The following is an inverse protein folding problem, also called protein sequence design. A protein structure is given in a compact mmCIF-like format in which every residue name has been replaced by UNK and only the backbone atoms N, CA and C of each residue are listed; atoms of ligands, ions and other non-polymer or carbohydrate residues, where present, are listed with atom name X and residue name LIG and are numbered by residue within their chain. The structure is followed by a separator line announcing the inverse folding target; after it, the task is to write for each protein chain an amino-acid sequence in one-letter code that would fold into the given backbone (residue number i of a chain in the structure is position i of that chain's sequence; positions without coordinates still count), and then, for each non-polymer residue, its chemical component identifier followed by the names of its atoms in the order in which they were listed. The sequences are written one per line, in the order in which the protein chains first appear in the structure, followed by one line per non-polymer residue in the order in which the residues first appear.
data_IF_270639496864
#
_entry.id   IF_270639496864
#
_cell.length_a   1.000
_cell.length_b   1.000
_cell.length_c   1.000
_cell.angle_alpha   90.00
_cell.angle_beta   90.00
_cell.angle_gamma   90.00
#
_symmetry.space_group_name_H-M   'P 1'
#
loop_
_entity.id
_entity.type
_entity.pdbx_description
1 polymer ?
#
# COMPACT_ATOMS: atom_id res chain seq x y z
N UNK A 1 -8.07 -5.76 3.71
CA UNK A 1 -8.56 -5.78 2.66
C UNK A 1 -8.07 -4.58 1.64
N UNK A 2 -8.14 -4.08 0.60
CA UNK A 2 -7.21 -2.34 0.29
C UNK A 2 -8.36 -1.72 0.45
N UNK A 3 -7.61 -0.45 0.73
CA UNK A 3 -8.92 1.10 0.65
C UNK A 3 -9.37 0.92 -0.69
N UNK A 4 -11.13 1.25 -1.14
CA UNK A 4 -11.56 1.15 -2.14
C UNK A 4 -11.27 3.30 -2.26
N UNK A 5 -11.97 3.10 -3.62
CA UNK A 5 -11.91 4.73 -3.73
C UNK A 5 -13.18 5.33 -3.46
N UNK A 6 -14.19 4.49 -2.70
CA UNK A 6 -15.00 4.82 -2.33
C UNK A 6 -15.07 5.50 -0.78
N UNK A 7 -14.37 4.49 -0.13
CA UNK A 7 -13.46 4.81 1.39
C UNK A 7 -12.29 5.92 0.98
N UNK A 8 -11.24 6.34 0.46
CA UNK A 8 -10.97 6.84 -0.12
C UNK A 8 -11.19 8.32 -0.64
N UNK A 9 -12.50 8.25 -0.89
CA UNK A 9 -12.94 9.66 -0.98
C UNK A 9 -14.02 10.35 0.69
N UNK A 10 -14.09 9.45 0.97
CA UNK A 10 -14.63 9.20 2.94
C UNK A 10 -13.03 10.36 3.33
N UNK A 11 -12.35 9.67 3.24
CA UNK A 11 -10.89 10.01 3.86
C UNK A 11 -10.83 11.37 3.82
N UNK A 12 -10.65 11.43 1.97
CA UNK A 12 -9.95 13.13 1.14
C UNK A 12 -10.89 13.92 1.56
N UNK A 13 -12.24 13.49 1.87
CA UNK A 13 -13.32 14.89 2.66
C UNK A 13 -12.83 15.27 4.09
N UNK A 14 -12.55 13.92 5.01
CA UNK A 14 -12.37 14.27 5.81
C UNK A 14 -10.92 15.18 6.53
N UNK A 15 -9.91 14.39 5.84
CA UNK A 15 -8.47 15.26 5.72
C UNK A 15 -8.51 16.52 4.72
N UNK A 16 -9.75 16.81 4.00
CA UNK A 16 -9.49 18.37 3.21
C UNK A 16 -9.79 19.07 4.52
N UNK A 17 -10.81 18.62 5.17
CA UNK A 17 -11.80 19.70 6.36
C UNK A 17 -10.75 19.69 7.51
N UNK A 18 -9.67 18.71 8.13
CA UNK A 18 -9.12 18.96 9.09
C UNK A 18 -7.67 19.21 8.89
N UNK A 19 -7.22 19.61 7.55
CA UNK A 19 -5.63 19.75 7.27
C UNK A 19 -5.31 20.64 5.87
N UNK A 20 -6.49 20.99 5.64
CA UNK A 20 -6.81 22.54 4.82
C UNK A 20 -5.91 23.73 5.31
N UNK A 21 -5.17 24.63 5.17
CA UNK A 21 -4.21 25.54 6.45
C UNK A 21 -3.90 25.44 6.88
N UNK A 22 -3.00 23.85 7.57
CA UNK A 22 -2.06 23.91 7.93
C UNK A 22 -0.72 23.54 7.19
N UNK A 23 0.51 23.77 8.22
CA UNK A 23 1.46 23.87 7.17
C UNK A 23 2.44 22.99 7.58
N UNK A 24 3.45 22.52 6.95
CA UNK A 24 4.05 21.29 6.96
C UNK A 24 5.36 21.67 7.85
N UNK A 25 5.60 21.06 9.02
CA UNK A 25 6.49 21.39 10.20
C UNK A 25 7.83 20.47 10.07
N UNK A 26 7.76 19.30 9.53
CA UNK A 26 8.58 18.32 9.14
C UNK A 26 8.23 17.17 8.03
N UNK A 27 8.99 16.70 7.73
CA UNK A 27 8.94 15.20 6.79
C UNK A 27 9.65 14.15 6.92
N UNK A 28 9.09 12.65 7.58
CA UNK A 28 9.87 12.52 7.56
C UNK A 28 9.71 10.43 7.15
N UNK A 29 10.54 9.80 6.78
CA UNK A 29 10.18 8.43 6.23
C UNK A 29 11.16 7.70 6.81
N UNK A 30 10.18 6.77 8.05
CA UNK A 30 10.28 5.77 8.68
C UNK A 30 10.58 4.29 7.70
N UNK A 31 10.06 4.28 6.97
CA UNK A 31 10.59 3.13 5.61
C UNK A 31 10.74 3.58 4.82
N UNK A 32 10.79 2.61 3.41
CA UNK A 32 10.97 3.28 1.41
C UNK A 32 10.13 3.64 1.14
N UNK A 33 8.56 2.77 1.84
CA UNK A 33 6.93 2.95 1.33
C UNK A 33 6.57 4.02 2.53
N UNK A 34 6.73 4.76 3.52
CA UNK A 34 5.76 5.29 4.32
C UNK A 34 6.40 6.84 4.36
N UNK A 35 5.54 8.07 4.20
CA UNK A 35 5.98 9.56 4.72
C UNK A 35 4.93 9.82 5.54
N UNK A 36 5.50 10.37 6.47
CA UNK A 36 4.66 11.26 7.30
C UNK A 36 5.06 12.95 7.31
N UNK A 37 3.85 13.39 6.71
CA UNK A 37 4.02 14.85 7.06
C UNK A 37 3.64 15.42 8.84
N UNK A 38 3.99 15.87 9.23
CA UNK A 38 3.94 16.63 10.41
C UNK A 38 3.72 18.48 10.29
N UNK A 39 2.09 18.25 10.71
CA UNK A 39 1.11 19.55 10.42
C UNK A 39 1.08 20.56 11.68
N UNK A 40 0.75 21.54 11.21
CA UNK A 40 1.08 22.60 12.50
C UNK A 40 -0.13 23.61 11.66
N UNK A 41 -1.23 24.12 12.89
CA UNK A 41 -1.93 25.49 12.96
C UNK A 41 -1.78 26.02 13.87
N UNK A 42 -2.19 27.23 14.15
CA UNK A 42 -2.39 27.88 15.35
C UNK A 42 -2.59 27.21 16.78
N UNK A 43 -3.67 26.62 16.45
CA UNK A 43 -4.51 25.72 17.51
C UNK A 43 -4.49 23.84 17.18
N UNK A 44 -3.82 23.66 16.32
CA UNK A 44 -3.69 22.09 16.25
C UNK A 44 -2.44 21.31 15.62
N UNK A 45 -2.15 20.56 15.78
CA UNK A 45 -1.01 19.68 15.03
C UNK A 45 -1.55 18.48 14.49
N UNK A 46 -1.21 17.62 13.49
CA UNK A 46 -1.79 16.32 12.32
C UNK A 46 -0.18 15.93 12.26
N UNK A 47 -0.24 14.48 12.27
CA UNK A 47 0.77 13.76 11.58
C UNK A 47 -0.11 12.94 10.53
N UNK A 48 0.14 13.48 8.82
CA UNK A 48 -0.15 12.30 8.36
C UNK A 48 0.44 11.57 7.53
N UNK A 49 0.22 10.08 7.80
CA UNK A 49 1.01 9.16 7.38
C UNK A 49 0.19 8.86 5.75
N UNK A 50 1.08 8.65 4.78
CA UNK A 50 1.50 7.99 3.55
C UNK A 50 1.75 6.69 3.50
N UNK A 51 1.47 5.65 3.68
CA UNK A 51 1.91 4.57 3.49
C UNK A 51 1.42 3.57 1.56
N UNK A 52 3.04 3.39 1.12
CA UNK A 52 2.65 2.72 -0.31
C UNK A 52 3.21 1.53 -0.06
N UNK A 53 2.91 0.80 1.21
CA UNK A 53 3.22 -0.83 1.16
C UNK A 53 2.08 -1.53 0.76
N UNK A 54 2.60 -2.50 -0.19
CA UNK A 54 1.40 -3.76 -0.60
C UNK A 54 0.17 -3.72 -0.16
N UNK A 55 0.82 -4.15 0.83
CA UNK A 55 -0.53 -4.75 1.61
C UNK A 55 -1.23 -4.26 2.73
N UNK A 56 -0.77 -2.92 2.71
CA UNK A 56 -1.56 -1.82 3.69
C UNK A 56 -1.13 -0.33 3.29
N UNK A 57 -1.38 -0.22 1.95
CA UNK A 57 -1.08 1.19 1.07
C UNK A 57 -2.49 2.25 1.68
N UNK A 58 -2.26 3.06 2.48
CA UNK A 58 -3.07 3.77 3.19
C UNK A 58 -2.60 5.38 3.29
N UNK A 59 -3.55 6.11 3.31
CA UNK A 59 -3.62 7.61 4.04
C UNK A 59 -4.49 7.73 5.30
N UNK A 60 -3.59 8.64 6.27
CA UNK A 60 -4.82 8.90 7.11
C UNK A 60 -4.09 9.61 8.50
N UNK A 61 -4.53 10.48 9.58
CA UNK A 61 -3.90 10.99 10.11
C UNK A 61 -3.60 9.50 11.26
N UNK A 62 -2.54 10.21 12.04
CA UNK A 62 -2.32 8.81 12.91
C UNK A 62 -1.42 10.10 14.26
N UNK A 63 -1.08 9.20 15.51
CA UNK A 63 -1.01 9.57 16.45
C UNK A 63 0.65 8.69 16.36
N UNK A 64 0.46 7.62 16.03
CA UNK A 64 1.88 6.40 16.18
C UNK A 64 2.70 7.13 15.98
N UNK A 65 4.18 6.85 16.96
CA UNK A 65 5.75 7.27 16.69
C UNK A 65 6.10 6.21 16.05
N UNK A 66 7.09 6.91 14.97
CA UNK A 66 7.30 5.82 14.19
C UNK A 66 9.15 6.16 14.45
N UNK A 67 9.82 5.72 14.39
CA UNK A 67 11.72 5.29 14.28
C UNK A 67 11.90 5.54 13.38
N UNK A 68 12.61 7.16 12.94
CA UNK A 68 13.09 6.93 11.46
C UNK A 68 14.31 6.68 11.21
N UNK A 69 14.84 6.84 10.61
CA UNK A 69 16.74 5.81 9.99
C UNK A 69 17.57 6.83 10.89
N UNK A 70 18.63 6.83 10.65
CA UNK A 70 19.96 8.32 11.25
C UNK A 70 20.15 8.63 9.62
N UNK A 71 19.99 8.54 8.37
CA UNK A 71 20.10 8.70 7.21
C UNK A 71 18.71 8.79 6.28
N UNK A 72 18.01 9.98 6.06
CA UNK A 72 16.88 9.94 5.32
C UNK A 72 17.11 9.54 4.12
N UNK A 73 16.28 8.72 3.24
CA UNK A 73 15.98 8.75 1.83
C UNK A 73 15.68 10.00 1.11
N UNK A 74 16.71 9.76 -0.03
CA UNK A 74 16.91 10.78 -0.81
C UNK A 74 15.52 11.45 -1.33
N UNK A 75 14.37 10.50 -1.58
CA UNK A 75 13.18 11.00 -1.61
C UNK A 75 12.91 12.08 -0.39
N UNK A 76 12.91 11.50 0.74
CA UNK A 76 12.45 12.54 1.99
C UNK A 76 13.12 14.06 1.93
N UNK A 77 14.13 13.99 1.65
CA UNK A 77 14.91 15.11 1.19
C UNK A 77 14.60 15.88 0.22
N UNK A 78 14.33 15.42 -0.97
CA UNK A 78 13.54 15.85 -2.42
C UNK A 78 12.02 16.70 -1.20
N UNK A 79 11.38 15.93 -0.71
CA UNK A 79 10.04 16.27 -0.07
C UNK A 79 10.86 17.40 0.95
N UNK A 80 11.15 17.64 1.73
CA UNK A 80 11.91 18.48 2.32
C UNK A 80 12.04 19.71 1.58
N UNK A 81 12.78 19.46 0.42
CA UNK A 81 13.29 20.91 -0.38
C UNK A 81 12.04 21.51 -0.54
N UNK A 82 11.24 21.02 -1.44
CA UNK A 82 9.96 21.68 -2.32
C UNK A 82 8.99 21.23 -1.51
N UNK A 83 8.44 20.90 -0.37
CA UNK A 83 7.13 20.95 0.21
C UNK A 83 7.57 21.48 1.38
N UNK A 84 8.50 21.67 2.26
CA UNK A 84 8.51 21.79 3.47
C UNK A 84 8.62 23.26 3.76
N UNK A 85 8.15 23.41 4.94
CA UNK A 85 7.00 25.08 5.33
C UNK A 85 6.07 25.42 4.70
N UNK A 86 5.57 24.69 3.75
CA UNK A 86 4.63 24.72 2.75
C UNK A 86 3.23 24.25 3.87
N UNK A 87 2.00 25.14 2.85
CA UNK A 87 0.71 25.12 3.45
C UNK A 87 -0.27 24.20 2.60
N UNK A 88 -1.01 23.01 2.97
CA UNK A 88 -2.17 22.45 2.29
C UNK A 88 -2.91 23.21 1.73
N UNK A 89 -3.24 23.35 0.76
CA UNK A 89 -4.56 24.54 0.41
C UNK A 89 -5.57 23.56 0.33
N UNK A 90 -5.67 22.19 -0.27
CA UNK A 90 -6.85 20.92 -0.84
C UNK A 90 -6.34 20.01 -0.68
N UNK A 91 -7.27 19.06 -0.27
CA UNK A 91 -7.05 17.13 -0.42
C UNK A 91 -8.13 17.05 -0.97
N UNK A 92 -8.31 16.15 -2.21
CA UNK A 92 -8.94 15.98 -2.98
C UNK A 92 -9.05 14.39 -3.58
N UNK A 93 -9.71 13.70 -3.54
CA UNK A 93 -9.04 12.59 -5.05
C UNK A 93 -9.83 12.30 -6.35
N UNK A 94 -9.24 11.63 -7.02
CA UNK A 94 -9.97 11.63 -8.59
C UNK A 94 -10.87 10.33 -8.63
N UNK A 95 -11.70 11.06 -9.23
CA UNK A 95 -13.19 10.24 -9.26
C UNK A 95 -13.03 8.69 -9.55
N UNK A 96 -13.98 8.15 -8.56
CA UNK A 96 -13.51 6.67 -8.77
C UNK A 96 -12.33 5.52 -8.76
N UNK A 97 -11.12 6.22 -8.66
CA UNK A 97 -9.99 6.22 -8.80
C UNK A 97 -9.02 6.14 -7.38
N UNK A 98 -8.10 5.38 -6.80
CA UNK A 98 -7.85 5.21 -5.39
C UNK A 98 -6.11 6.41 -5.50
N UNK A 99 -7.15 7.19 -5.76
CA UNK A 99 -5.91 8.54 -6.16
C UNK A 99 -6.26 9.56 -5.28
N UNK A 100 -5.37 9.71 -4.65
CA UNK A 100 -5.64 11.48 -4.09
C UNK A 100 -4.59 12.16 -4.34
N UNK A 101 -4.96 13.35 -4.32
CA UNK A 101 -4.05 14.62 -4.73
C UNK A 101 -3.87 15.38 -3.17
N UNK A 102 -2.90 15.97 -2.81
CA UNK A 102 -2.40 17.19 -1.72
C UNK A 102 -2.11 18.06 -2.49
N UNK A 103 -2.49 19.62 -2.50
CA UNK A 103 -2.43 20.63 -3.36
C UNK A 103 -1.54 21.64 -2.04
N UNK A 104 -0.55 21.76 -2.36
CA UNK A 104 0.65 22.83 -1.57
C UNK A 104 1.01 23.96 -2.23
N UNK A 105 1.10 25.22 -1.17
CA UNK A 105 1.73 26.47 -1.50
C UNK A 105 2.66 26.34 -0.58
N UNK A 106 4.01 26.62 -1.40
CA UNK A 106 5.57 26.38 -0.70
C UNK A 106 5.74 27.33 -1.37
N UNK A 107 7.44 27.52 -1.11
CA UNK A 107 8.11 29.01 -1.62
C UNK A 107 9.81 28.62 -1.69
N UNK A 108 9.56 28.48 -2.97
CA UNK A 108 11.19 27.50 -3.39
C UNK A 108 12.72 28.39 -2.88
N UNK A 109 13.48 27.76 -3.37
CA UNK A 109 14.56 28.44 -3.45
C UNK A 109 14.76 29.87 -3.21
N UNK A 110 14.33 30.22 -4.46
CA UNK A 110 14.49 31.72 -4.74
C UNK A 110 13.56 32.42 -4.22
N UNK A 111 12.32 32.13 -3.42
CA UNK A 111 12.04 33.19 -2.48
C UNK A 111 10.73 33.21 -3.43
N UNK A 112 10.64 32.82 -4.42
CA UNK A 112 8.84 32.39 -5.02
C UNK A 112 8.08 31.68 -4.98
N UNK A 113 6.79 31.75 -4.89
CA UNK A 113 5.61 31.03 -4.58
C UNK A 113 5.49 29.87 -5.76
N UNK A 114 5.40 28.59 -4.93
CA UNK A 114 4.76 27.67 -6.04
C UNK A 114 3.71 27.03 -5.88
N UNK A 115 3.21 25.92 -6.12
CA UNK A 115 1.93 25.16 -6.22
C UNK A 115 2.68 23.95 -6.14
N UNK A 116 3.15 23.01 -5.59
CA UNK A 116 3.57 21.81 -5.70
C UNK A 116 2.31 20.97 -5.51
N UNK A 117 2.51 19.70 -5.90
CA UNK A 117 0.75 18.45 -6.16
C UNK A 117 1.66 17.56 -5.37
N UNK A 118 1.14 16.68 -4.68
CA UNK A 118 1.51 15.00 -4.32
C UNK A 118 0.40 14.51 -4.63
N UNK A 119 0.48 13.32 -5.85
CA UNK A 119 -0.01 12.23 -6.33
C UNK A 119 0.59 11.26 -5.04
N UNK A 120 -0.69 10.67 -4.41
CA UNK A 120 -0.95 9.81 -3.27
C UNK A 120 -1.99 8.41 -4.35
N UNK A 121 -0.95 6.99 -4.70
CA UNK A 121 -1.41 6.57 -5.27
C UNK A 121 -1.78 5.26 -4.85
N UNK A 122 -2.73 4.79 -4.45
CA UNK A 122 -3.17 3.71 -3.07
C UNK A 122 -3.28 2.24 -4.59
N UNK A 123 -2.56 1.35 -4.74
CA UNK A 123 -3.03 0.88 -5.87
C UNK A 123 -2.47 -0.66 -5.52
N UNK A 124 -2.09 -1.02 -4.13
CA UNK A 124 -1.43 -1.86 -3.95
C UNK A 124 0.17 -2.35 -4.23
N UNK A 125 0.81 -3.39 -4.89
CA UNK A 125 2.28 -3.12 -5.77
C UNK A 125 2.11 -2.02 -6.29
N UNK A 126 1.46 -1.44 -7.09
CA UNK A 126 2.08 -0.09 -7.83
C UNK A 126 1.45 0.77 -7.11
N UNK A 127 1.25 0.96 -5.75
CA UNK A 127 1.23 2.31 -4.88
C UNK A 127 2.18 2.64 -4.68
N UNK A 128 2.10 4.36 -5.14
CA UNK A 128 3.06 5.23 -5.50
C UNK A 128 2.79 6.65 -4.73
N UNK A 129 3.96 7.61 -4.74
CA UNK A 129 3.60 9.54 -3.91
C UNK A 129 4.42 9.69 -5.45
N UNK A 130 3.65 10.39 -6.12
CA UNK A 130 4.80 11.32 -7.21
C UNK A 130 4.32 12.79 -6.34
N UNK A 131 5.60 13.80 -6.58
CA UNK A 131 5.70 15.42 -6.39
C UNK A 131 5.73 15.61 -7.31
N UNK A 132 4.89 16.51 -7.78
CA UNK A 132 4.68 17.26 -9.13
C UNK A 132 4.33 18.88 -8.84
N UNK A 133 5.46 19.30 -9.96
CA UNK A 133 5.58 21.17 -9.79
C UNK A 133 4.03 21.31 -10.84
N UNK A 134 4.00 22.68 -10.43
CA UNK A 134 2.83 23.46 -10.82
C UNK A 134 2.87 23.82 -12.21
N UNK A 135 3.82 23.27 -12.71
CA UNK A 135 3.88 22.98 -14.65
C UNK A 135 3.20 21.50 -15.05
N UNK A 136 3.01 20.76 -14.12
CA UNK A 136 2.41 19.45 -14.28
C UNK A 136 3.58 18.41 -14.63
N UNK A 137 4.77 18.70 -14.27
CA UNK A 137 6.43 17.99 -14.33
C UNK A 137 6.65 17.21 -12.92
N UNK A 138 6.71 15.69 -13.07
CA UNK A 138 7.16 15.30 -12.08
C UNK A 138 8.42 15.90 -11.76
N UNK A 139 8.46 16.20 -10.29
CA UNK A 139 9.68 16.54 -9.49
C UNK A 139 10.29 15.26 -9.43
N UNK A 140 9.89 14.30 -8.62
CA UNK A 140 10.31 13.19 -8.54
C UNK A 140 9.55 12.17 -7.77
N UNK A 141 9.34 10.78 -7.83
CA UNK A 141 8.56 10.08 -7.31
C UNK A 141 8.85 8.64 -6.55
N UNK A 142 8.49 8.43 -5.31
CA UNK A 142 8.71 7.37 -4.16
C UNK A 142 9.91 6.28 -4.81
N UNK A 143 8.65 5.73 -6.19
CA UNK A 143 8.92 4.62 -7.41
C UNK A 143 9.10 4.92 -8.40
N UNK A 144 10.27 5.45 -8.62
CA UNK A 144 10.06 6.07 -10.31
C UNK A 144 9.73 4.54 -11.23
N UNK A 145 9.18 5.28 -12.12
CA UNK A 145 8.75 4.18 -13.33
C UNK A 145 9.15 4.35 -14.59
N UNK A 146 10.06 3.89 -15.20
CA UNK A 146 10.70 4.22 -16.24
C UNK A 146 10.05 3.39 -17.87
N UNK A 147 10.44 3.16 -18.97
CA UNK A 147 10.18 2.75 -20.19
C UNK A 147 10.32 0.83 -19.89
N UNK A 148 10.94 0.70 -19.50
CA UNK A 148 11.65 -0.50 -18.72
C UNK A 148 10.57 -1.63 -18.09
N UNK A 149 9.97 -0.44 -17.38
CA UNK A 149 8.92 -0.85 -16.43
C UNK A 149 7.65 -1.02 -16.34
N UNK A 150 7.45 0.01 -17.56
CA UNK A 150 5.86 0.24 -18.03
C UNK A 150 6.14 0.77 -20.01
N UNK A 151 5.59 0.39 -20.78
CA UNK A 151 4.69 1.23 -21.60
C UNK A 151 4.19 2.10 -22.07
N UNK A 152 3.05 1.87 -20.36
CA UNK A 152 1.78 3.06 -20.51
C UNK A 152 1.77 4.49 -19.90
N UNK A 153 3.10 4.21 -18.35
CA UNK A 153 3.53 5.22 -17.72
C UNK A 153 4.25 5.50 -17.17
N UNK A 154 4.94 6.70 -17.49
CA UNK A 154 6.47 7.14 -16.95
C UNK A 154 6.20 7.95 -15.94
N UNK A 155 6.64 7.90 -14.54
CA UNK A 155 7.65 8.49 -13.57
C UNK A 155 8.52 8.80 -13.16
N UNK A 156 9.38 9.65 -14.59
CA UNK A 156 10.69 9.93 -13.93
C UNK A 156 11.13 11.67 -13.99
N UNK A 157 11.97 12.07 -13.47
CA UNK A 157 12.20 13.75 -12.78
C UNK A 157 12.18 14.44 -14.45
N UNK A 158 11.53 15.31 -14.57
CA UNK A 158 11.35 16.26 -15.54
C UNK A 158 10.15 15.49 -16.91
N UNK A 159 9.82 14.36 -16.60
CA UNK A 159 8.91 13.87 -17.50
C UNK A 159 7.30 14.42 -16.87
N UNK A 160 6.15 15.02 -18.22
CA UNK A 160 5.03 15.08 -17.59
C UNK A 160 4.11 14.20 -16.67
N UNK A 161 3.53 14.96 -16.03
CA UNK A 161 2.99 13.84 -15.61
C UNK A 161 1.56 13.32 -15.87
N UNK A 162 1.24 12.24 -15.59
CA UNK A 162 0.29 11.49 -16.13
C UNK A 162 -0.81 10.78 -15.44
N UNK A 163 -1.92 11.18 -14.92
CA UNK A 163 -2.83 10.11 -13.62
C UNK A 163 -2.45 8.67 -14.26
N UNK A 164 -3.00 8.23 -13.23
CA UNK A 164 -3.05 6.70 -13.50
C UNK A 164 -4.03 6.20 -14.97
N UNK A 165 -4.30 5.37 -15.44
CA UNK A 165 -5.19 4.73 -16.74
C UNK A 165 -6.37 4.28 -15.92
N UNK A 166 -7.36 5.32 -16.45
CA UNK A 166 -8.69 4.74 -15.85
C UNK A 166 -9.36 3.17 -15.90
N UNK A 167 -9.70 2.70 -15.57
CA UNK A 167 -10.15 1.63 -15.63
C UNK A 167 -11.51 1.06 -17.30
N UNK A 168 -10.90 1.29 -18.20
CA UNK A 168 -11.49 1.04 -19.75
C UNK A 168 -12.74 0.51 -19.71
N UNK A 169 -12.92 -0.16 -18.83
CA UNK A 169 -13.82 -1.26 -19.03
C UNK A 169 -15.03 -1.27 -17.95
N UNK A 170 -14.93 -0.14 -17.52
CA UNK A 170 -15.88 0.02 -15.95
C UNK A 170 -16.77 1.72 -16.15
N UNK A 171 -17.67 1.44 -15.66
CA UNK A 171 -18.42 3.10 -15.09
C UNK A 171 -17.95 3.84 -14.37
N UNK A 172 -17.48 4.84 -13.92
CA UNK A 172 -16.91 5.44 -12.42
C UNK A 172 -18.61 5.72 -12.19
N UNK A 173 -18.10 5.19 -10.70
CA UNK A 173 -19.76 4.94 -9.80
C UNK A 173 -19.76 6.64 -9.65
N UNK A 174 -19.14 7.69 -9.21
CA UNK A 174 -20.09 9.09 -8.51
C UNK A 174 -20.14 10.01 -9.64
N UNK A 175 -19.76 9.51 -10.88
CA UNK A 175 -20.03 11.01 -12.14
C UNK A 175 -21.07 10.58 -12.74
N UNK A 176 -21.33 8.81 -12.64
CA UNK A 176 -22.54 8.20 -13.33
C UNK A 176 -23.52 8.45 -12.60
N UNK A 177 -24.97 8.46 -13.15
CA UNK A 177 -26.29 8.40 -12.63
C UNK A 177 -26.44 6.42 -12.31
N UNK A 178 -27.45 6.44 -11.61
CA UNK A 178 -27.72 5.48 -10.92
C UNK A 178 -28.05 4.62 -12.04
N UNK A 179 -29.13 5.02 -12.74
CA UNK A 179 -29.95 4.12 -13.98
C UNK A 179 -28.55 3.52 -14.59
N UNK A 180 -28.00 4.43 -14.91
CA UNK A 180 -26.88 3.52 -16.15
C UNK A 180 -26.22 2.46 -15.51
N UNK A 181 -25.67 3.02 -14.16
CA UNK A 181 -24.69 1.61 -13.18
C UNK A 181 -25.48 0.33 -13.13
N UNK A 182 -26.58 0.57 -12.62
CA UNK A 182 -27.91 -0.60 -12.93
C UNK A 182 -27.85 -1.08 -14.25
N UNK A 183 -28.05 -0.74 -15.00
CA UNK A 183 -28.71 -0.95 -16.29
C UNK A 183 -27.50 -1.90 -17.03
N UNK A 184 -26.23 -1.24 -16.57
CA UNK A 184 -25.14 -1.80 -17.19
C UNK A 184 -24.45 -3.00 -16.29
N UNK A 185 -24.87 -2.94 -15.18
CA UNK A 185 -24.55 -4.51 -14.20
C UNK A 185 -25.86 -5.46 -14.58
N UNK A 186 -27.20 -4.93 -14.64
CA UNK A 186 -28.50 -6.02 -14.90
C UNK A 186 -27.89 -6.55 -16.57
N UNK A 187 -26.81 -6.26 -17.74
CA UNK A 187 -26.90 -7.05 -18.48
C UNK A 187 -25.73 -8.02 -18.57
N UNK A 188 -25.55 -8.26 -17.37
CA UNK A 188 -24.00 -9.87 -17.38
C UNK A 188 -24.59 -10.88 -16.58
N UNK A 189 -24.55 -11.99 -17.39
CA UNK A 189 -25.33 -13.03 -17.03
C UNK A 189 -24.25 -13.85 -15.66
N UNK A 190 -23.80 -13.50 -14.75
CA UNK A 190 -22.99 -13.85 -13.55
C UNK A 190 -23.53 -13.29 -12.14
N UNK A 191 -23.50 -13.61 -11.21
CA UNK A 191 -23.56 -12.94 -9.71
C UNK A 191 -23.73 -11.53 -9.34
N UNK A 192 -24.69 -10.84 -8.92
CA UNK A 192 -24.92 -9.18 -8.90
C UNK A 192 -23.69 -8.50 -8.33
N UNK A 193 -23.39 -9.35 -7.03
CA UNK A 193 -21.74 -8.42 -6.41
C UNK A 193 -21.02 -8.60 -7.53
N UNK A 194 -20.80 -9.91 -8.18
CA UNK A 194 -19.45 -9.94 -9.54
C UNK A 194 -19.98 -8.77 -10.78
N UNK A 195 -21.44 -8.43 -11.29
CA UNK A 195 -21.52 -7.92 -12.30
C UNK A 195 -21.42 -6.84 -11.75
N UNK A 196 -21.01 -5.75 -10.53
CA UNK A 196 -20.86 -4.61 -10.41
C UNK A 196 -19.47 -4.47 -10.08
N UNK A 197 -18.75 -5.36 -9.82
CA UNK A 197 -17.46 -5.15 -9.83
C UNK A 197 -16.84 -5.57 -10.35
N UNK A 198 -17.31 -5.82 -11.73
CA UNK A 198 -16.74 -5.90 -13.34
C UNK A 198 -17.03 -4.86 -13.90
N UNK A 199 -18.19 -4.39 -13.48
CA UNK A 199 -18.75 -3.21 -14.35
C UNK A 199 -18.56 -1.90 -14.01
N UNK A 200 -18.41 -1.60 -12.96
CA UNK A 200 -18.47 -0.28 -11.68
C UNK A 200 -16.85 -0.21 -11.64
N UNK A 201 -16.52 1.08 -11.60
CA UNK A 201 -15.23 1.35 -10.96
C UNK A 201 -15.45 2.31 -9.76
N UNK A 202 -14.39 2.01 -8.56
CA UNK A 202 -14.62 3.04 -7.43
C UNK A 202 -15.26 2.28 -5.97
N UNK A 203 -16.09 1.18 -6.27
CA UNK A 203 -16.60 0.78 -5.28
C UNK A 203 -15.57 -0.80 -5.10
N UNK A 204 -15.19 -1.28 -3.68
CA UNK A 204 -14.65 -3.03 -3.54
C UNK A 204 -15.95 -3.82 -3.37
N UNK A 205 -15.02 -4.86 -3.47
CA UNK A 205 -15.45 -6.09 -3.41
C UNK A 205 -16.72 -6.33 -2.25
N UNK A 206 -16.68 -5.48 -0.79
CA UNK A 206 -17.54 -5.50 0.03
C UNK A 206 -18.33 -4.69 -0.35
N UNK A 207 -18.17 -3.14 -0.56
CA UNK A 207 -19.06 -2.73 -1.19
C UNK A 207 -20.21 -3.30 -2.12
N UNK A 208 -19.63 -4.03 -3.33
CA UNK A 208 -20.64 -5.06 -4.16
C UNK A 208 -21.20 -6.31 -3.55
N UNK A 209 -20.62 -6.78 -2.66
CA UNK A 209 -21.22 -7.67 -2.00
C UNK A 209 -22.72 -7.05 -1.12
N UNK A 210 -22.60 -5.89 -0.24
CA UNK A 210 -23.64 -5.42 0.34
C UNK A 210 -24.55 -4.82 -0.39
N UNK A 211 -24.45 -4.10 -1.77
CA UNK A 211 -25.58 -3.67 -2.70
C UNK A 211 -26.26 -5.30 -3.28
N UNK A 212 -25.62 -6.45 -3.80
CA UNK A 212 -25.96 -7.76 -3.77
C UNK A 212 -27.08 -8.05 -2.36
N UNK A 213 -26.37 -7.77 -0.97
CA UNK A 213 -27.11 -8.65 0.02
C UNK A 213 -28.31 -7.93 0.12
N UNK A 214 -28.61 -6.51 0.29
CA UNK A 214 -29.48 -5.68 0.14
C UNK A 214 -30.30 -6.25 -1.07
N UNK A 215 -30.24 -6.08 -2.05
CA UNK A 215 -30.98 -6.17 -3.30
C UNK A 215 -31.51 -7.59 -3.47
N UNK A 216 -30.41 -8.86 -3.03
CA UNK A 216 -31.36 -10.43 -3.14
C UNK A 216 -30.31 -10.93 -2.40
N UNK A 217 -31.30 -11.92 -1.24
CA UNK A 217 -30.45 -12.54 -0.50
C UNK A 217 -29.39 -13.05 -0.52
N UNK A 218 -29.41 -13.72 -2.23
CA UNK A 218 -28.58 -14.83 -2.22
C UNK A 218 -27.00 -14.81 -3.44
N UNK A 219 -27.37 -13.26 -3.29
CA UNK A 219 -26.36 -13.30 -4.82
C UNK A 219 -26.85 -13.64 -5.94
N UNK A 220 -27.87 -13.58 -6.53
CA UNK A 220 -28.51 -13.91 -7.61
C UNK A 220 -27.77 -13.38 -8.70
N UNK A 221 -27.71 -14.15 -10.04
CA UNK A 221 -27.39 -13.55 -11.23
C UNK A 221 -27.97 -12.16 -11.87
N UNK A 222 -27.11 -11.24 -12.11
CA UNK A 222 -28.30 -9.67 -12.31
C UNK A 222 -28.99 -9.80 -13.13
N UNK A 223 -28.97 -11.28 -14.28
CA UNK A 223 -30.11 -10.44 -15.44
C UNK A 223 -31.24 -11.56 -15.23
N UNK A 224 -31.23 -12.20 -13.71
CA UNK A 224 -32.65 -12.92 -13.15
C UNK A 224 -33.13 -12.06 -11.88
N UNK A 225 -32.91 -10.88 -12.10
CA UNK A 225 -33.57 -9.85 -11.04
C UNK A 225 -35.19 -9.84 -11.46
N UNK A 226 -36.10 -9.47 -10.59
CA UNK A 226 -36.90 -9.28 -10.16
C UNK A 226 -37.59 -8.11 -11.09
N UNK A 227 -38.54 -7.43 -11.10
CA UNK A 227 -38.91 -5.94 -11.01
C UNK A 227 -39.18 -5.40 -9.70
N UNK A 228 -39.16 -6.03 -8.67
CA UNK A 228 -39.08 -5.08 -7.29
C UNK A 228 -37.42 -5.48 -6.85
N UNK A 229 -36.80 -6.57 -7.23
CA UNK A 229 -35.17 -6.11 -7.36
C UNK A 229 -34.61 -5.68 -7.68
N UNK A 230 -35.02 -5.38 -9.10
CA UNK A 230 -34.26 -3.97 -9.90
C UNK A 230 -34.73 -2.38 -9.22
N UNK A 231 -35.65 -2.43 -8.69
CA UNK A 231 -36.15 -1.11 -8.09
C UNK A 231 -35.35 -0.91 -6.34
N UNK A 232 -35.16 -2.07 -5.72
CA UNK A 232 -34.01 -1.85 -4.72
C UNK A 232 -32.92 -1.92 -4.66
N UNK A 233 -32.40 -2.47 -6.12
CA UNK A 233 -31.11 -2.28 -7.18
C UNK A 233 -30.61 -0.71 -7.12
N UNK A 234 -31.50 -0.16 -7.67
CA UNK A 234 -31.26 1.37 -7.44
C UNK A 234 -31.32 2.04 -6.23
N UNK A 235 -31.91 1.63 -5.65
CA UNK A 235 -32.47 2.74 -4.15
C UNK A 235 -30.96 2.13 -3.42
N UNK A 236 -30.57 0.56 -3.53
CA UNK A 236 -29.28 0.68 -2.54
C UNK A 236 -27.72 0.98 -3.19
N UNK A 237 -27.80 1.54 -4.39
CA UNK A 237 -26.77 2.11 -5.65
C UNK A 237 -26.72 3.86 -4.93
N UNK A 238 -28.12 3.97 -4.84
CA UNK A 238 -28.29 5.39 -4.40
C UNK A 238 -27.79 5.58 -2.79
N UNK A 239 -28.03 4.69 -2.03
CA UNK A 239 -28.08 5.04 -0.45
C UNK A 239 -26.25 4.77 -0.42
N UNK A 240 -25.47 3.92 -1.41
CA UNK A 240 -24.08 3.76 -1.38
C UNK A 240 -23.45 5.24 -1.57
N UNK A 241 -23.73 5.92 -2.51
CA UNK A 241 -23.66 7.16 -3.18
C UNK A 241 -23.95 8.20 -1.71
N UNK A 242 -24.67 8.50 -1.01
CA UNK A 242 -25.62 9.00 -0.10
C UNK A 242 -24.63 8.92 1.10
N UNK A 243 -24.25 8.17 1.80
CA UNK A 243 -23.44 7.51 2.34
C UNK A 243 -21.86 7.85 2.61
N UNK A 244 -21.49 7.80 1.24
CA UNK A 244 -20.15 8.22 0.73
C UNK A 244 -19.96 9.67 0.96
N UNK A 245 -21.20 10.15 0.61
CA UNK A 245 -21.27 12.00 0.37
C UNK A 245 -21.65 12.27 1.79
N UNK A 246 -22.54 12.25 2.65
CA UNK A 246 -23.47 13.18 3.38
C UNK A 246 -23.58 11.71 4.41
N UNK A 247 -23.82 11.16 4.86
CA UNK A 247 -24.11 9.99 6.21
C UNK A 247 -22.90 8.67 6.05
N UNK A 248 -21.63 9.38 6.81
CA UNK A 248 -20.56 8.41 6.74
C UNK A 248 -20.95 7.69 8.25
N UNK A 249 -21.23 6.51 8.23
CA UNK A 249 -20.84 5.55 9.57
C UNK A 249 -19.41 4.56 9.80
N UNK A 250 -19.01 5.35 9.98
CA UNK A 250 -17.09 4.26 9.81
C UNK A 250 -17.42 3.32 11.07
N UNK A 251 -17.11 2.05 10.35
CA UNK A 251 -17.32 1.05 11.05
C UNK A 251 -16.30 -0.12 11.19
N UNK A 252 -15.48 -0.99 12.09
CA UNK A 252 -14.80 -2.19 11.85
C UNK A 252 -15.85 -3.71 12.39
N UNK A 253 -15.95 -4.63 11.28
CA UNK A 253 -16.39 -5.86 11.50
C UNK A 253 -15.18 -6.50 11.84
N UNK A 254 -15.83 -7.41 12.89
CA UNK A 254 -15.23 -8.39 14.04
C UNK A 254 -15.32 -9.42 14.10
N UNK A 255 -14.63 -10.36 13.91
CA UNK A 255 -14.67 -11.73 14.23
C UNK A 255 -13.98 -12.76 15.25
N UNK A 256 -14.13 -13.55 16.23
CA UNK A 256 -13.59 -14.32 17.04
C UNK A 256 -11.77 -13.76 17.40
N UNK A 257 -12.06 -12.13 17.75
CA UNK A 257 -10.96 -11.20 18.31
C UNK A 257 -10.09 -11.01 16.63
N UNK A 258 -10.58 -11.35 15.61
CA UNK A 258 -9.55 -10.56 14.70
C UNK A 258 -10.65 -9.30 13.91
N UNK A 259 -10.44 -8.21 13.30
CA UNK A 259 -10.40 -7.85 12.35
C UNK A 259 -10.83 -8.21 11.03
N UNK A 260 -11.40 -7.97 10.82
CA UNK A 260 -12.11 -8.55 9.67
C UNK A 260 -11.83 -7.72 8.15
N UNK A 261 -13.06 -6.49 8.43
CA UNK A 261 -13.27 -5.79 7.95
C UNK A 261 -13.60 -4.29 8.00
N UNK A 262 -13.52 -3.03 7.31
CA UNK A 262 -13.98 -1.96 7.48
C UNK A 262 -14.91 -1.44 7.08
N UNK A 263 -15.64 -0.29 6.72
CA UNK A 263 -16.61 -0.02 6.01
C UNK A 263 -16.76 1.97 6.60
N UNK A 264 -17.21 2.26 5.38
CA UNK A 264 -17.85 4.17 6.03
C UNK A 264 -19.35 4.01 6.18
N UNK A 265 -19.84 2.61 5.89
CA UNK A 265 -21.33 2.31 6.09
C UNK A 265 -21.15 0.87 6.97
N UNK A 266 -22.50 0.85 7.43
CA UNK A 266 -23.26 -0.51 8.16
C UNK A 266 -23.17 -1.25 7.24
N UNK A 267 -22.90 -3.29 7.45
CA UNK A 267 -22.48 -3.82 6.60
C UNK A 267 -23.40 -4.81 7.12
N UNK A 268 -25.02 -4.60 6.20
CA UNK A 268 -25.68 -6.22 6.50
C UNK A 268 -25.34 -7.40 6.44
N UNK A 269 -24.23 -7.75 5.70
CA UNK A 269 -24.47 -8.89 4.83
C UNK A 269 -22.80 -9.89 5.90
N UNK A 270 -22.67 -9.12 7.27
CA UNK A 270 -21.97 -10.22 8.21
C UNK A 270 -22.86 -10.13 8.98
N UNK A 271 -24.22 -9.68 9.07
CA UNK A 271 -25.52 -10.70 10.52
C UNK A 271 -24.75 -10.16 11.80
N UNK A 272 -24.95 -10.90 12.63
CA UNK A 272 -24.35 -10.60 14.24
C UNK A 272 -23.14 -10.61 14.21
N UNK A 273 -21.77 -10.17 13.47
CA UNK A 273 -20.60 -10.19 14.40
C UNK A 273 -20.86 -8.62 15.00
N UNK A 274 -19.90 -8.89 15.73
CA UNK A 274 -19.14 -7.71 16.38
C UNK A 274 -19.02 -6.27 15.41
N UNK A 275 -19.70 -5.12 15.82
CA UNK A 275 -19.24 -4.33 15.30
C UNK A 275 -19.06 -2.75 16.24
N UNK A 276 -17.44 -2.71 15.68
CA UNK A 276 -16.83 -1.01 16.43
C UNK A 276 -16.98 -0.10 15.55
N UNK A 277 -17.68 0.80 15.95
CA UNK A 277 -17.70 2.31 15.54
C UNK A 277 -16.66 3.30 15.94
N UNK A 278 -16.58 4.35 14.98
CA UNK A 278 -15.58 5.51 15.18
C UNK A 278 -16.42 6.48 14.66
N UNK A 279 -15.84 7.76 15.04
CA UNK A 279 -16.28 9.12 14.43
C UNK A 279 -15.74 9.39 13.00
N UNK A 280 -14.50 9.30 12.99
CA UNK A 280 -13.20 9.84 11.73
C UNK A 280 -13.14 8.26 11.25
N UNK A 281 -12.60 8.47 9.73
CA UNK A 281 -12.25 7.23 8.92
C UNK A 281 -10.59 6.78 9.39
N UNK A 282 -9.63 8.09 10.02
CA UNK A 282 -8.22 8.03 10.36
C UNK A 282 -8.54 7.16 11.76
N UNK A 283 -9.14 7.31 12.97
CA UNK A 283 -9.13 6.68 14.54
C UNK A 283 -9.26 5.37 13.70
N UNK A 284 -10.63 4.63 12.61
CA UNK A 284 -10.98 3.34 12.25
C UNK A 284 -9.89 2.92 11.48
N UNK A 285 -9.23 3.56 10.67
CA UNK A 285 -8.31 2.90 9.96
C UNK A 285 -6.93 2.69 11.15
N UNK A 286 -5.94 3.46 11.48
CA UNK A 286 -5.40 3.60 12.88
C UNK A 286 -5.61 1.93 13.52
N UNK A 287 -6.99 1.95 14.06
CA UNK A 287 -6.46 0.49 14.93
C UNK A 287 -6.49 -0.34 13.67
N UNK A 288 -7.13 -0.49 12.50
CA UNK A 288 -7.42 -1.43 11.57
C UNK A 288 -6.05 -1.97 11.52
N UNK A 289 -5.54 -1.19 10.80
CA UNK A 289 -3.45 -1.29 10.13
C UNK A 289 -2.94 -1.46 11.49
N UNK A 290 -2.70 -0.48 12.72
CA UNK A 290 -2.37 -0.84 13.92
C UNK A 290 -1.90 -2.47 14.34
N UNK A 291 -2.68 -3.25 14.48
CA UNK A 291 -3.13 -4.35 14.62
C UNK A 291 -2.17 -5.60 13.63
N UNK A 292 -2.37 -5.09 12.31
CA UNK A 292 -1.69 -5.41 11.45
C UNK A 292 -0.22 -5.26 10.92
N UNK A 293 0.22 -4.07 11.11
CA UNK A 293 0.89 -3.20 10.82
C UNK A 293 2.58 -4.50 12.11
N UNK A 294 1.76 -4.29 13.54
CA UNK A 294 2.62 -4.94 14.32
C UNK A 294 2.81 -6.02 14.35
N UNK A 295 1.59 -7.10 13.82
CA UNK A 295 2.04 -8.40 13.26
C UNK A 295 3.15 -8.39 11.91
N UNK A 296 2.92 -7.60 11.39
CA UNK A 296 4.01 -7.75 9.90
C UNK A 296 5.53 -7.27 10.31
N UNK A 297 5.41 -6.27 11.24
CA UNK A 297 6.61 -5.85 11.78
C UNK A 297 7.61 -7.26 12.93
N UNK A 298 6.79 -7.78 13.28
CA UNK A 298 6.99 -8.64 13.84
C UNK A 298 7.49 -9.86 13.44
N UNK A 299 6.38 -10.59 12.45
CA UNK A 299 6.64 -11.86 11.69
C UNK A 299 8.24 -11.15 10.46
N UNK A 300 8.37 -9.66 10.11
CA UNK A 300 9.29 -9.21 9.28
C UNK A 300 10.85 -9.19 10.11
N UNK A 301 10.86 -9.06 11.37
CA UNK A 301 11.80 -9.14 12.57
C UNK A 301 12.24 -10.24 12.62
N UNK A 302 11.40 -11.38 13.18
CA UNK A 302 11.65 -13.01 13.27
C UNK A 302 12.03 -13.82 11.87
N UNK A 303 11.60 -13.36 10.53
CA UNK A 303 12.11 -13.62 8.77
C UNK A 303 13.72 -12.94 9.57
N UNK A 304 14.15 -12.21 9.53
CA UNK A 304 15.34 -11.44 9.49
C UNK A 304 16.76 -12.13 10.35
N UNK A 305 16.11 -12.17 11.78
CA UNK A 305 16.88 -13.12 13.07
C UNK A 305 16.82 -14.51 12.02
N UNK A 306 15.46 -15.34 11.80
CA UNK A 306 16.01 -16.59 11.27
C UNK A 306 16.70 -16.60 10.05
N UNK A 307 16.92 -15.49 8.64
CA UNK A 307 17.87 -15.73 8.13
C UNK A 307 18.87 -15.48 8.10
N UNK A 308 19.74 -14.92 9.02
CA UNK A 308 20.72 -14.13 9.59
C UNK A 308 21.39 -15.44 10.39
N UNK A 309 20.60 -16.17 11.51
CA UNK A 309 21.12 -17.38 11.60
C UNK A 309 21.39 -18.73 11.14
N UNK A 310 20.42 -18.61 9.83
CA UNK A 310 20.80 -19.60 8.99
C UNK A 310 22.37 -19.60 8.27
N UNK A 311 22.00 -18.05 7.66
CA UNK A 311 23.41 -17.51 6.85
C UNK A 311 24.33 -17.79 7.84
N UNK A 312 24.63 -17.93 9.46
CA UNK A 312 25.97 -18.43 10.06
C UNK A 312 26.08 -19.45 10.39
N UNK A 313 24.84 -20.36 10.77
CA UNK A 313 24.67 -21.70 10.63
C UNK A 313 25.49 -21.88 9.13
N UNK A 314 25.35 -22.18 8.35
CA UNK A 314 25.48 -22.29 6.95
C UNK A 314 27.27 -22.26 6.50
N UNK A 315 27.36 -21.23 7.22
CA UNK A 315 28.67 -20.45 7.28
C UNK A 315 29.72 -21.21 7.58
N UNK A 316 29.05 -21.72 9.19
CA UNK A 316 29.75 -22.24 10.41
C UNK A 316 29.85 -23.56 9.64
N UNK A 317 28.86 -24.31 9.35
CA UNK A 317 29.27 -25.61 8.44
C UNK A 317 30.14 -26.11 7.48
N UNK A 318 29.97 -24.95 6.51
CA UNK A 318 31.15 -25.09 5.19
C UNK A 318 32.72 -25.04 5.84
N UNK A 319 32.66 -24.04 7.31
CA UNK A 319 34.10 -23.47 7.62
C UNK A 319 34.20 -24.90 8.76
N UNK A 320 33.19 -25.92 8.96
CA UNK A 320 34.06 -27.24 10.30
C UNK A 320 34.44 -28.23 8.91
N UNK A 321 33.29 -28.53 8.03
CA UNK A 321 33.45 -29.44 6.36
C UNK A 321 35.03 -29.41 6.37
N UNK A 322 34.96 -27.70 5.45
CA UNK A 322 36.51 -27.55 4.80
C UNK A 322 37.48 -28.02 6.12
N UNK A 323 37.49 -27.49 7.43
CA UNK A 323 38.47 -28.13 8.28
C UNK A 323 39.34 -29.10 8.48
N UNK A 324 37.51 -30.23 8.65
CA UNK A 324 37.72 -31.58 8.62
C UNK A 324 38.42 -31.92 7.35
N UNK A 325 38.15 -31.58 5.92
CA UNK A 325 38.62 -32.07 4.91
C UNK A 325 40.18 -31.43 4.68
N UNK A 326 40.80 -30.49 5.64
CA UNK A 326 42.76 -30.48 5.95
C UNK A 326 42.87 -31.25 6.78
N UNK A 327 42.02 -31.75 8.18
CA UNK A 327 42.46 -32.32 8.68
C UNK A 327 43.23 -33.93 8.54
N UNK A 328 41.70 -34.46 7.31
CA UNK A 328 42.12 -35.68 6.91
C UNK A 328 42.86 -35.33 5.90
N UNK A 329 43.42 -34.31 5.10
CA UNK A 329 44.60 -34.64 4.16
C UNK A 329 45.64 -33.83 4.21
N UNK A 330 46.32 -33.78 5.83
CA UNK A 330 47.41 -33.66 6.76
C UNK A 330 47.88 -34.90 6.89
N UNK A 331 46.70 -35.63 7.54
CA UNK A 331 46.80 -37.31 8.07
C UNK A 331 47.55 -37.92 7.22
N UNK A 332 46.99 -37.82 5.83
CA UNK A 332 47.30 -38.30 4.66
C UNK A 332 48.53 -37.83 3.86
N UNK A 333 48.71 -36.25 4.43
CA UNK A 333 50.24 -36.26 3.81
C UNK A 333 51.53 -36.78 4.48
N UNK A 334 51.27 -36.71 6.55
CA UNK A 334 52.13 -37.45 7.00
C UNK A 334 52.59 -38.81 6.94
N UNK A 335 51.50 -39.77 6.15
CA UNK A 335 51.73 -40.79 5.35
C UNK A 335 52.59 -40.97 4.77
N UNK A 336 52.18 -40.03 3.42
CA UNK A 336 53.06 -39.79 2.39
C UNK A 336 54.25 -39.64 2.62
N UNK A 337 54.62 -38.85 3.48
CA UNK A 337 56.12 -38.27 4.10
C UNK A 337 56.88 -38.99 4.46
N UNK A 338 56.28 -40.17 5.38
CA UNK A 338 57.12 -41.20 5.85
C UNK A 338 57.01 -42.69 4.51
N UNK A 339 56.48 -42.76 3.65
CA UNK A 339 56.43 -43.31 2.52
C UNK A 339 57.86 -42.64 1.86
N UNK A 340 57.98 -41.48 1.77
CA UNK A 340 58.85 -40.75 0.82
C UNK A 340 59.58 -41.19 1.80
N UNK A 341 59.96 -40.87 2.86
CA UNK A 341 61.31 -40.74 3.49
C UNK A 341 61.48 -42.80 3.59
N UNK A 342 61.00 -43.47 3.62
CA UNK A 342 61.53 -44.99 3.81
C UNK A 342 61.65 -45.49 1.90
N UNK A 343 61.01 -44.44 0.98
CA UNK A 343 61.51 -45.17 -0.10
C UNK A 343 62.96 -44.04 -0.26
N UNK A 344 63.44 -43.08 -0.24
CA UNK A 344 64.45 -42.40 -0.24
C UNK A 344 65.55 -42.86 0.68
N UNK A 345 65.35 -43.95 1.63
CA UNK A 345 66.45 -44.44 2.74
C UNK A 345 66.81 -46.06 2.13
N UNK A 346 65.59 -47.01 0.87
CA UNK A 346 65.54 -48.20 0.22
C UNK A 346 65.98 -47.75 -1.07
N UNK A 347 65.88 -46.78 -1.61
CA UNK A 347 66.53 -46.50 -3.08
C UNK A 347 67.50 -47.33 -3.74
N UNK A 348 68.55 -47.92 -2.91
CA UNK A 348 69.37 -48.66 -3.49
C UNK A 348 68.65 -49.99 -3.36
N UNK A 349 67.66 -50.55 -2.67
CA UNK A 349 66.72 -51.82 -3.43
C UNK A 349 65.82 -51.82 -4.27
N UNK A 350 66.04 -50.59 -4.86
CA UNK A 350 64.47 -50.43 -5.71
C UNK A 350 65.32 -50.93 -7.19
N UNK A 351 65.15 -51.86 -7.71
CA UNK A 351 65.51 -52.09 -9.04
C UNK A 351 64.76 -51.43 -10.35
N UNK A 352 64.83 -50.54 -10.86
CA UNK A 352 64.30 -50.34 -12.61
C UNK A 352 64.01 -51.47 -13.24
N UNK A 353 62.57 -52.14 -12.96
CA UNK A 353 62.02 -53.03 -14.28
C UNK A 353 62.32 -52.48 -15.52
N UNK A 354 63.36 -52.95 -16.31
CA UNK A 354 63.51 -52.40 -17.82
C UNK A 354 62.10 -53.34 -18.12
#
# INVERSE_FOLDING_TARGET
MALDASMLRCLCSELDELLTGMRIMKVTMPSRDEVILNLRSQDSQAKLLISTRAGSARLQITEENFDNPAVPPSFCMLLRKHIGGGKITKIECLDSERVAYIHIDAVDEMGDLVHPMLSVELMGRYSNIVTVSDKGIVIDAIKRINDSMSDIRQLMPGFIFTAPPAQINKLPFFSTSTSVLAERALRESKPLSSALLSTVAGIGPSVCREISFRTCENDKDADMLTADEKALLYSNIEYVKHAVDCDRHYCIIKSDHRLVEFSYMDLQQYGDLDVIHFDTASEMLNLFYSERDREERRKAKSHNLKHQVTTILERTVRRNAAREAEYYSADKADSKKLYGELLTANLWKIKKRR
#
